data_IF_152426932209
#
_entry.id   IF_152426932209
#
_cell.length_a   1.000
_cell.length_b   1.000
_cell.length_c   1.000
_cell.angle_alpha   90.00
_cell.angle_beta   90.00
_cell.angle_gamma   90.00
#
_symmetry.space_group_name_H-M   'P 1'
#
loop_
_entity.id
_entity.type
_entity.pdbx_description
1 polymer ?
#
# COMPACT_ATOMS: atom_id res chain seq x y z
N UNK A 1 -6.16 -23.80 -54.38
CA UNK A 1 -7.20 -24.19 -53.78
C UNK A 1 -8.13 -23.06 -53.59
N UNK A 2 -8.65 -22.24 -54.19
CA UNK A 2 -10.47 -22.24 -54.99
C UNK A 2 -11.31 -22.67 -54.05
N UNK A 3 -12.31 -21.50 -53.65
CA UNK A 3 -13.87 -21.72 -53.39
C UNK A 3 -14.20 -22.55 -52.17
N UNK A 4 -15.03 -21.75 -51.37
CA UNK A 4 -15.93 -20.58 -51.41
C UNK A 4 -17.24 -20.96 -50.74
N UNK A 5 -18.48 -19.77 -50.55
CA UNK A 5 -19.46 -19.50 -49.76
C UNK A 5 -19.91 -20.43 -48.37
N UNK A 6 -20.76 -19.58 -47.45
CA UNK A 6 -22.16 -19.50 -47.95
C UNK A 6 -22.11 -17.94 -47.61
N UNK A 7 -22.76 -16.98 -47.80
CA UNK A 7 -23.96 -16.20 -47.76
C UNK A 7 -25.56 -16.56 -47.83
N UNK A 8 -26.24 -16.42 -46.60
CA UNK A 8 -27.96 -16.03 -47.06
C UNK A 8 -28.22 -16.34 -45.59
N UNK A 9 -29.21 -15.18 -44.85
CA UNK A 9 -29.91 -14.29 -45.37
C UNK A 9 -30.24 -12.91 -44.43
N UNK A 10 -30.61 -12.12 -44.93
CA UNK A 10 -30.81 -10.64 -44.35
C UNK A 10 -32.68 -10.74 -44.15
N UNK A 11 -32.60 -9.82 -42.76
CA UNK A 11 -33.81 -9.27 -43.00
C UNK A 11 -33.79 -8.09 -41.95
N UNK A 12 -34.06 -7.27 -42.70
CA UNK A 12 -34.13 -5.84 -41.76
C UNK A 12 -35.59 -5.49 -41.39
N UNK A 13 -36.08 -4.24 -40.51
CA UNK A 13 -36.94 -3.94 -39.64
C UNK A 13 -37.05 -3.79 -38.02
N UNK A 14 -36.69 -2.65 -37.67
CA UNK A 14 -37.18 -0.94 -37.48
C UNK A 14 -36.15 -0.69 -36.53
N UNK A 15 -35.72 0.99 -36.53
CA UNK A 15 -35.77 1.83 -36.23
C UNK A 15 -36.10 1.75 -34.88
N UNK A 16 -35.34 1.31 -33.58
CA UNK A 16 -35.66 2.83 -32.15
C UNK A 16 -34.50 2.87 -31.65
N UNK A 17 -34.07 4.24 -32.28
CA UNK A 17 -32.70 5.30 -31.41
C UNK A 17 -32.46 4.57 -29.81
N UNK A 18 -32.53 4.00 -29.08
CA UNK A 18 -31.83 4.12 -27.61
C UNK A 18 -30.62 3.99 -28.02
N UNK A 19 -30.45 5.52 -27.71
CA UNK A 19 -28.83 6.22 -27.75
C UNK A 19 -27.80 4.82 -26.72
N UNK A 20 -27.11 4.66 -27.57
CA UNK A 20 -25.88 4.04 -26.70
C UNK A 20 -24.75 5.33 -26.02
N UNK A 21 -25.12 5.39 -24.56
CA UNK A 21 -23.88 5.45 -24.29
C UNK A 21 -22.57 4.41 -24.19
N UNK A 22 -21.91 5.01 -25.28
CA UNK A 22 -20.68 4.46 -25.85
C UNK A 22 -20.13 4.66 -24.79
N UNK A 23 -19.28 3.62 -23.56
CA UNK A 23 -18.36 3.28 -22.27
C UNK A 23 -17.74 2.39 -23.78
N UNK A 24 -16.47 3.62 -23.66
CA UNK A 24 -15.40 3.03 -24.61
C UNK A 24 -14.44 1.83 -23.63
N UNK A 25 -14.12 0.80 -24.67
CA UNK A 25 -13.58 -0.35 -23.78
C UNK A 25 -12.06 0.26 -23.56
N UNK A 26 -11.66 1.12 -24.45
CA UNK A 26 -10.53 1.76 -23.82
C UNK A 26 -9.85 2.16 -23.04
N UNK A 27 -10.89 2.75 -22.13
CA UNK A 27 -10.49 3.49 -20.81
C UNK A 27 -10.53 2.42 -20.34
N UNK A 28 -10.77 1.49 -20.12
CA UNK A 28 -11.15 0.34 -18.66
C UNK A 28 -9.38 -0.37 -18.82
N UNK A 29 -8.50 -0.68 -19.86
CA UNK A 29 -7.31 -1.45 -20.35
C UNK A 29 -6.62 -0.43 -19.90
N UNK A 30 -6.26 0.93 -20.58
CA UNK A 30 -5.34 2.05 -19.85
C UNK A 30 -5.15 2.24 -18.05
N UNK A 31 -6.25 1.89 -17.68
CA UNK A 31 -6.59 2.55 -16.33
C UNK A 31 -6.22 0.81 -15.43
N UNK A 32 -6.53 -0.34 -15.83
CA UNK A 32 -5.56 -1.24 -15.52
C UNK A 32 -4.23 -1.28 -15.60
N UNK A 33 -3.92 -1.22 -16.31
CA UNK A 33 -2.22 -0.79 -16.81
C UNK A 33 -1.37 0.30 -15.18
N UNK A 34 -2.36 1.44 -15.18
CA UNK A 34 -2.26 2.35 -14.36
C UNK A 34 -2.32 1.82 -13.29
N UNK A 35 -3.22 1.20 -12.71
CA UNK A 35 -3.41 0.75 -11.33
C UNK A 35 -2.67 -0.38 -10.81
N UNK A 36 -2.39 -1.23 -11.94
CA UNK A 36 -1.24 -2.35 -11.69
C UNK A 36 0.15 -1.36 -11.66
N UNK A 37 0.02 -0.51 -12.06
CA UNK A 37 1.97 -0.19 -11.84
C UNK A 37 1.72 0.81 -10.62
N UNK A 38 0.61 1.81 -10.31
CA UNK A 38 0.82 2.03 -9.05
C UNK A 38 0.25 1.23 -7.93
N UNK A 39 0.12 -0.46 -8.21
CA UNK A 39 -0.36 -0.94 -6.49
C UNK A 39 1.47 -1.84 -6.46
N UNK A 40 1.70 -1.91 -7.79
CA UNK A 40 3.11 -2.27 -7.75
C UNK A 40 4.38 -1.07 -6.96
N UNK A 41 3.82 0.01 -7.47
CA UNK A 41 4.79 1.06 -6.75
C UNK A 41 4.75 0.80 -5.37
N UNK A 42 3.58 0.66 -4.90
CA UNK A 42 3.04 0.77 -3.39
C UNK A 42 4.19 -0.61 -3.00
N UNK A 43 3.63 -1.76 -3.10
CA UNK A 43 4.41 -3.05 -2.71
C UNK A 43 5.95 -2.73 -2.46
N UNK A 44 6.91 -2.32 -3.44
CA UNK A 44 8.11 -1.74 -3.80
C UNK A 44 8.43 -0.85 -2.82
N UNK A 45 7.80 -0.22 -2.64
CA UNK A 45 7.88 1.15 -1.83
C UNK A 45 8.13 0.96 -0.34
N UNK A 46 7.32 -0.58 0.10
CA UNK A 46 7.45 -1.10 1.08
C UNK A 46 8.32 -1.77 1.65
N UNK A 47 8.82 -2.41 0.81
CA UNK A 47 10.09 -3.39 0.44
C UNK A 47 11.46 -2.61 0.71
N UNK A 48 11.43 -1.45 0.07
CA UNK A 48 12.46 -0.25 0.14
C UNK A 48 12.51 -0.46 1.42
N UNK A 49 11.24 0.11 2.28
CA UNK A 49 11.14 1.22 3.67
C UNK A 49 11.69 -0.08 4.73
N UNK A 50 11.16 -1.10 4.33
CA UNK A 50 11.50 -2.23 5.22
C UNK A 50 13.33 -2.86 5.01
N UNK A 51 13.73 -2.38 3.99
CA UNK A 51 15.35 -2.88 3.79
C UNK A 51 16.44 -1.92 4.80
N UNK A 52 15.83 -0.87 4.63
CA UNK A 52 15.98 0.71 4.96
C UNK A 52 16.40 0.43 6.00
N UNK A 53 15.35 0.01 6.80
CA UNK A 53 14.92 0.21 8.49
C UNK A 53 15.83 -1.41 8.94
N UNK A 54 15.95 -2.56 8.48
CA UNK A 54 17.02 -3.76 8.55
C UNK A 54 18.16 -2.91 8.51
N UNK A 55 18.87 -2.26 7.23
CA UNK A 55 20.20 -1.89 6.99
C UNK A 55 20.59 -0.72 8.51
N UNK A 56 19.60 -0.28 8.82
CA UNK A 56 19.82 1.23 9.92
C UNK A 56 19.92 0.20 11.20
N UNK A 57 19.14 -0.57 11.37
CA UNK A 57 19.44 -1.54 12.97
C UNK A 57 20.43 -2.41 12.47
N UNK A 58 21.16 -3.07 11.39
CA UNK A 58 22.53 -3.68 11.47
C UNK A 58 24.00 -2.79 11.42
N UNK A 59 23.49 -1.64 10.97
CA UNK A 59 24.53 0.12 11.21
C UNK A 59 24.97 -0.21 12.77
N UNK A 60 23.44 0.31 13.45
CA UNK A 60 23.21 0.19 14.86
C UNK A 60 24.53 -0.77 15.50
N UNK A 61 23.75 -1.85 15.33
CA UNK A 61 24.78 -3.39 15.87
C UNK A 61 26.20 -3.53 15.70
N UNK A 62 26.84 -3.16 14.45
CA UNK A 62 28.41 -2.73 13.99
C UNK A 62 28.67 -1.92 14.80
N UNK A 63 28.14 -1.06 15.07
CA UNK A 63 28.69 0.45 15.61
C UNK A 63 28.50 -0.20 17.12
N UNK A 64 27.49 -0.13 17.74
CA UNK A 64 27.98 -0.37 19.35
C UNK A 64 28.92 -2.05 19.70
N UNK A 65 28.88 -2.57 18.48
CA UNK A 65 30.42 -3.95 19.13
C UNK A 65 31.27 -2.70 18.47
N UNK A 66 32.02 -2.36 17.34
CA UNK A 66 32.76 -1.33 17.25
C UNK A 66 32.89 -0.18 19.07
N UNK A 67 32.12 0.30 19.01
CA UNK A 67 32.34 1.25 20.08
C UNK A 67 32.81 -0.02 21.62
N UNK A 68 32.24 -1.14 21.67
CA UNK A 68 33.31 -1.86 22.32
C UNK A 68 34.10 -2.24 22.66
N UNK A 69 34.58 -3.08 21.52
CA UNK A 69 35.92 -2.80 20.89
C UNK A 69 37.19 -2.21 21.05
N UNK A 70 36.77 -0.75 21.00
CA UNK A 70 37.30 0.70 20.84
C UNK A 70 37.56 0.67 22.19
N UNK A 71 36.69 0.41 23.26
CA UNK A 71 36.63 0.64 24.80
C UNK A 71 37.77 -0.53 25.66
N UNK A 72 37.85 -2.21 24.86
CA UNK A 72 38.46 -2.90 25.65
C UNK A 72 40.22 -2.39 25.08
N UNK A 73 40.06 -1.84 23.56
CA UNK A 73 41.54 -1.27 23.35
C UNK A 73 41.73 0.20 24.01
N UNK A 74 41.07 0.77 24.21
CA UNK A 74 41.49 1.99 25.15
C UNK A 74 42.19 1.68 26.70
N UNK A 75 40.87 0.48 27.68
CA UNK A 75 41.99 -0.06 28.71
C UNK A 75 42.74 -0.86 28.27
N UNK A 76 42.92 -1.35 27.60
CA UNK A 76 44.26 -2.46 27.48
C UNK A 76 45.52 -1.20 27.11
N UNK A 77 45.51 -0.50 26.53
CA UNK A 77 46.67 0.53 26.30
C UNK A 77 46.46 1.10 27.35
N UNK A 78 45.77 1.34 28.45
CA UNK A 78 45.55 2.00 29.68
C UNK A 78 46.70 0.96 30.98
N UNK A 79 46.09 -0.01 30.55
CA UNK A 79 46.84 -1.10 31.70
C UNK A 79 48.48 -1.42 31.19
N UNK A 80 48.96 -1.27 30.02
CA UNK A 80 50.27 -1.20 29.16
C UNK A 80 51.00 -0.24 29.79
N UNK A 81 50.40 0.87 29.64
CA UNK A 81 51.29 1.97 29.74
C UNK A 81 51.53 2.34 31.17
N UNK A 82 50.83 1.56 32.39
CA UNK A 82 50.71 1.82 33.83
C UNK A 82 51.49 0.47 34.31
N UNK A 83 51.30 -0.50 33.88
CA UNK A 83 52.68 -1.67 33.62
C UNK A 83 53.79 -1.60 33.24
N UNK A 84 54.28 -0.60 32.41
CA UNK A 84 55.79 0.02 31.27
C UNK A 84 56.03 1.25 32.51
N UNK A 85 55.10 1.89 33.06
CA UNK A 85 55.33 2.97 33.73
C UNK A 85 55.91 2.99 35.18
N UNK A 86 55.87 1.55 35.93
CA UNK A 86 55.97 0.90 36.86
C UNK A 86 57.40 0.36 36.73
N UNK A 87 57.48 -0.51 35.53
CA UNK A 87 59.19 -0.94 34.86
C UNK A 87 60.16 0.15 34.65
N UNK A 88 59.80 1.39 34.45
CA UNK A 88 60.27 2.21 34.02
C UNK A 88 61.17 3.31 35.68
N UNK A 89 59.82 3.25 36.38
CA UNK A 89 60.51 3.67 37.83
C UNK A 89 61.13 2.97 38.32
N UNK A 90 61.52 1.60 37.87
CA UNK A 90 62.80 0.92 38.71
C UNK A 90 63.94 1.09 38.19
N UNK A 91 64.19 1.63 37.33
CA UNK A 91 65.39 1.78 36.87
C UNK A 91 65.94 3.03 36.99
N UNK A 92 67.58 2.84 36.56
CA UNK A 92 68.30 4.35 37.15
C UNK A 92 67.79 5.47 36.35
N UNK A 93 67.27 6.42 36.83
CA UNK A 93 67.08 8.21 35.56
C UNK A 93 68.04 8.05 35.24
N UNK A 94 67.91 7.60 33.54
CA UNK A 94 68.87 8.08 32.77
C UNK A 94 68.00 8.69 31.70
N UNK A 95 68.56 9.57 30.48
CA UNK A 95 68.15 10.27 29.18
C UNK A 95 66.56 9.54 28.70
N UNK A 96 66.79 8.15 28.56
CA UNK A 96 65.87 7.41 27.96
C UNK A 96 64.88 6.44 28.57
N UNK A 97 65.56 6.85 30.04
CA UNK A 97 63.74 6.21 31.16
C UNK A 97 63.63 7.62 30.74
N UNK A 98 63.41 8.93 31.17
CA UNK A 98 62.95 10.05 30.55
C UNK A 98 62.19 10.41 28.96
N UNK A 99 62.57 9.92 28.05
CA UNK A 99 62.37 9.74 26.99
C UNK A 99 60.50 8.29 26.65
N UNK A 100 61.29 7.51 27.23
CA UNK A 100 59.77 6.51 27.58
C UNK A 100 59.29 6.54 28.26
N UNK A 101 59.33 7.56 29.71
CA UNK A 101 58.22 7.85 30.54
C UNK A 101 57.17 8.98 29.23
N UNK A 102 57.90 9.56 28.37
CA UNK A 102 56.76 10.64 27.86
C UNK A 102 55.76 10.33 26.79
N UNK A 103 56.36 8.68 26.15
CA UNK A 103 55.81 7.76 25.27
C UNK A 103 54.55 7.40 25.76
N UNK A 104 54.96 6.66 27.40
CA UNK A 104 53.87 6.19 28.30
C UNK A 104 52.43 7.22 28.43
N UNK A 105 53.10 8.18 28.96
CA UNK A 105 51.85 9.11 29.31
C UNK A 105 51.71 9.59 28.36
N UNK A 106 51.90 9.90 26.53
CA UNK A 106 51.35 10.02 25.28
C UNK A 106 50.28 8.66 25.00
N UNK A 107 50.58 7.81 25.51
CA UNK A 107 49.62 6.33 25.45
C UNK A 107 48.57 6.55 26.11
N UNK A 108 48.64 7.36 27.45
CA UNK A 108 47.79 6.88 28.52
C UNK A 108 46.78 8.03 28.37
N UNK A 109 46.77 9.15 27.63
CA UNK A 109 46.33 10.46 27.13
C UNK A 109 45.68 9.77 26.08
N UNK A 110 46.63 8.64 25.07
CA UNK A 110 45.22 8.64 24.35
C UNK A 110 44.21 7.35 24.44
N UNK A 111 44.60 6.43 25.36
CA UNK A 111 43.71 5.86 26.23
C UNK A 111 42.20 6.39 26.77
N UNK A 112 42.44 7.87 27.26
CA UNK A 112 41.55 8.43 27.75
C UNK A 112 40.84 9.54 26.35
N UNK A 113 41.40 9.96 25.53
CA UNK A 113 41.13 10.35 24.39
C UNK A 113 39.67 9.62 23.33
N UNK A 114 40.48 8.45 23.56
CA UNK A 114 39.59 7.39 22.63
C UNK A 114 38.27 7.23 23.84
N UNK A 115 38.65 6.91 25.20
CA UNK A 115 37.03 6.78 26.12
C UNK A 115 36.10 7.72 25.67
N UNK A 116 37.06 8.98 26.04
CA UNK A 116 35.47 10.12 25.83
C UNK A 116 35.22 10.20 24.00
N UNK A 117 35.90 9.82 23.16
CA UNK A 117 35.21 9.99 22.00
C UNK A 117 34.11 8.78 21.88
N UNK A 118 34.36 7.43 22.91
CA UNK A 118 33.45 6.30 22.56
C UNK A 118 31.95 7.06 23.39
N UNK A 119 32.12 8.07 24.78
CA UNK A 119 30.94 8.31 25.20
C UNK A 119 30.51 9.09 24.31
N UNK A 120 30.90 10.14 23.97
CA UNK A 120 30.28 11.13 22.92
C UNK A 120 29.52 10.36 21.31
N UNK A 121 30.45 9.27 21.23
CA UNK A 121 30.06 8.89 19.79
C UNK A 121 28.63 8.45 20.36
N UNK A 122 28.59 7.12 21.21
CA UNK A 122 27.13 6.86 21.98
C UNK A 122 26.00 7.67 21.95
N UNK A 123 26.26 8.56 22.72
CA UNK A 123 25.37 10.08 22.59
C UNK A 123 24.66 10.58 21.64
N UNK A 124 25.87 10.91 20.45
CA UNK A 124 24.98 11.71 19.77
C UNK A 124 25.06 10.96 18.21
N UNK A 125 25.67 9.90 18.32
CA UNK A 125 25.40 9.09 16.85
C UNK A 125 24.28 7.91 17.09
N UNK A 126 24.45 7.44 18.45
CA UNK A 126 23.67 5.97 18.74
C UNK A 126 22.37 6.32 19.35
N UNK A 127 22.32 7.30 20.40
CA UNK A 127 21.25 7.24 21.21
C UNK A 127 20.20 8.74 20.61
N UNK A 128 20.62 9.71 19.76
CA UNK A 128 20.11 10.61 19.77
C UNK A 128 19.69 10.31 17.55
N UNK A 129 20.85 10.75 16.86
CA UNK A 129 20.52 10.57 15.47
C UNK A 129 20.24 9.03 14.89
N UNK A 130 20.79 7.88 15.74
CA UNK A 130 20.48 6.68 14.63
C UNK A 130 19.18 6.44 15.82
N UNK A 131 18.95 6.17 16.69
CA UNK A 131 17.46 6.01 17.23
C UNK A 131 16.64 6.74 16.54
N UNK A 132 16.35 8.39 16.73
CA UNK A 132 15.69 8.90 16.04
C UNK A 132 15.49 8.83 15.13
N UNK A 133 16.31 8.47 13.73
CA UNK A 133 16.26 8.18 12.32
C UNK A 133 15.56 6.87 12.48
N UNK A 134 15.53 5.90 12.88
CA UNK A 134 14.49 3.96 13.02
C UNK A 134 13.51 4.93 13.36
N UNK A 135 13.08 5.47 14.29
CA UNK A 135 11.93 5.70 14.86
C UNK A 135 10.74 6.57 13.71
N UNK A 136 11.68 7.62 13.06
CA UNK A 136 10.91 8.21 12.23
C UNK A 136 11.00 7.54 10.76
N UNK A 137 11.85 6.85 10.78
CA UNK A 137 11.15 5.39 9.75
C UNK A 137 10.24 4.61 9.59
N UNK A 138 10.51 4.32 10.82
CA UNK A 138 9.52 3.41 11.18
C UNK A 138 8.10 3.69 11.36
N UNK A 139 7.38 5.11 12.11
CA UNK A 139 6.44 5.61 11.66
C UNK A 139 6.13 6.27 10.73
N UNK A 140 6.61 6.95 9.37
CA UNK A 140 6.57 7.03 8.30
C UNK A 140 6.25 5.83 7.89
N UNK A 141 6.18 4.32 7.90
CA UNK A 141 6.03 3.18 7.53
C UNK A 141 4.69 2.78 7.76
N UNK A 142 3.86 3.15 8.92
CA UNK A 142 3.25 2.82 9.53
C UNK A 142 2.01 3.43 9.24
N UNK A 143 2.51 5.26 9.31
CA UNK A 143 1.45 5.87 8.53
C UNK A 143 1.18 5.58 6.76
N UNK A 144 2.11 5.18 5.84
CA UNK A 144 2.14 4.83 4.35
C UNK A 144 0.96 3.77 4.84
N UNK A 145 0.75 2.83 5.59
CA UNK A 145 0.61 1.24 5.42
C UNK A 145 -1.28 1.44 5.91
N UNK A 146 -0.93 2.40 6.77
CA UNK A 146 -2.69 2.68 7.45
C UNK A 146 -3.34 3.41 6.86
N UNK A 147 -2.86 4.32 6.23
CA UNK A 147 -3.44 5.41 5.18
C UNK A 147 -3.93 4.63 3.61
N UNK A 148 -2.84 3.57 3.27
CA UNK A 148 -2.92 2.98 2.50
C UNK A 148 -4.65 1.80 2.17
N UNK A 149 -4.16 1.37 3.76
CA UNK A 149 -5.54 0.13 3.95
C UNK A 149 -6.48 1.10 3.61
N UNK A 150 -6.77 2.60 4.51
CA UNK A 150 -7.97 3.25 4.65
C UNK A 150 -8.29 3.29 2.83
N UNK A 151 -7.57 3.79 2.06
CA UNK A 151 -8.33 3.88 0.70
C UNK A 151 -8.65 2.61 0.00
N UNK A 152 -7.99 1.34 0.07
CA UNK A 152 -8.12 -0.16 -0.04
C UNK A 152 -9.65 -0.28 0.25
N UNK A 153 -9.88 0.09 1.75
CA UNK A 153 -11.20 -0.41 2.63
C UNK A 153 -12.44 0.76 1.45
N UNK A 154 -12.19 1.99 1.71
CA UNK A 154 -13.42 2.88 1.13
C UNK A 154 -13.77 2.06 -0.43
N UNK A 155 -12.47 1.75 -1.21
CA UNK A 155 -12.64 1.67 -2.74
C UNK A 155 -13.16 -0.07 -2.77
N UNK A 156 -12.71 -1.22 -2.13
CA UNK A 156 -13.81 -2.30 -1.69
C UNK A 156 -14.88 -2.10 -0.85
N UNK A 157 -15.15 -1.26 -0.11
CA UNK A 157 -16.61 -0.70 0.31
C UNK A 157 -17.66 -0.61 -0.98
N UNK A 158 -17.18 0.16 -1.99
CA UNK A 158 -17.94 1.17 -2.96
C UNK A 158 -18.07 -0.16 -4.13
N UNK A 159 -17.40 -1.09 -4.17
CA UNK A 159 -17.11 -2.25 -5.14
C UNK A 159 -17.89 -3.30 -4.73
N UNK A 160 -18.07 -3.52 -3.04
CA UNK A 160 -18.94 -4.91 -2.87
C UNK A 160 -20.77 -3.43 -2.99
N UNK A 161 -21.31 -2.76 -2.60
CA UNK A 161 -22.47 -2.02 -2.91
C UNK A 161 -22.46 -1.76 -4.16
N UNK A 162 -21.87 -1.78 -5.69
CA UNK A 162 -22.07 -2.21 -6.91
C UNK A 162 -22.69 -3.89 -7.15
N UNK A 163 -21.86 -4.61 -6.36
CA UNK A 163 -22.01 -6.16 -6.50
C UNK A 163 -23.36 -6.43 -5.79
N UNK A 164 -23.34 -6.16 -5.13
CA UNK A 164 -24.76 -6.36 -3.95
C UNK A 164 -26.00 -5.37 -4.73
N UNK A 165 -25.66 -4.52 -5.23
CA UNK A 165 -26.45 -3.65 -6.42
C UNK A 165 -26.82 -4.93 -7.73
N UNK A 166 -26.36 -5.51 -8.50
CA UNK A 166 -26.26 -6.02 -9.47
C UNK A 166 -27.20 -6.92 -9.21
N UNK A 167 -26.55 -7.94 -8.21
CA UNK A 167 -27.57 -8.81 -7.81
C UNK A 167 -28.89 -8.52 -7.21
N UNK A 168 -29.01 -7.65 -6.30
CA UNK A 168 -30.98 -7.05 -6.61
C UNK A 168 -31.44 -6.92 -8.07
N UNK A 169 -30.72 -5.99 -8.50
CA UNK A 169 -31.46 -5.98 -9.83
C UNK A 169 -31.74 -7.15 -10.39
N UNK A 170 -30.38 -8.04 -10.83
CA UNK A 170 -30.56 -9.36 -11.61
C UNK A 170 -31.63 -9.96 -11.31
N UNK A 171 -31.71 -10.44 -9.69
CA UNK A 171 -33.32 -10.96 -9.21
C UNK A 171 -34.25 -10.25 -9.64
N UNK A 172 -34.23 -8.95 -9.32
CA UNK A 172 -35.73 -8.30 -9.73
C UNK A 172 -36.12 -8.69 -11.17
N UNK A 173 -34.82 -8.22 -12.16
CA UNK A 173 -35.51 -9.17 -13.56
C UNK A 173 -35.66 -10.04 -13.86
N UNK A 174 -35.28 -11.04 -13.08
CA UNK A 174 -35.77 -12.73 -12.78
C UNK A 174 -36.96 -12.85 -12.64
N UNK A 175 -37.46 -12.04 -11.56
CA UNK A 175 -39.18 -12.41 -10.63
C UNK A 175 -39.74 -12.00 -12.15
N UNK A 176 -39.59 -10.36 -12.68
CA UNK A 176 -40.45 -9.65 -13.30
C UNK A 176 -40.27 -10.69 -15.08
N UNK A 177 -39.60 -11.41 -15.43
CA UNK A 177 -40.01 -12.20 -16.59
C UNK A 177 -40.54 -13.64 -15.97
N UNK A 178 -40.14 -14.25 -14.73
CA UNK A 178 -40.92 -15.62 -14.40
C UNK A 178 -42.31 -14.99 -14.38
N UNK A 179 -42.92 -13.93 -13.89
CA UNK A 179 -44.28 -13.23 -13.83
C UNK A 179 -44.81 -13.03 -15.04
N UNK A 180 -44.24 -12.37 -16.04
CA UNK A 180 -44.48 -11.72 -17.36
C UNK A 180 -45.12 -13.00 -18.44
N UNK A 181 -43.96 -13.83 -18.29
CA UNK A 181 -44.16 -15.55 -18.88
C UNK A 181 -45.59 -16.19 -18.59
N UNK A 182 -45.68 -16.20 -16.61
CA UNK A 182 -47.14 -16.50 -16.09
C UNK A 182 -48.58 -15.75 -16.74
N UNK A 183 -48.43 -14.51 -17.16
CA UNK A 183 -49.51 -13.70 -17.36
C UNK A 183 -49.53 -14.20 -18.94
N UNK A 184 -48.56 -14.49 -20.16
CA UNK A 184 -48.24 -14.99 -21.30
C UNK A 184 -49.15 -15.78 -21.53
N UNK A 185 -48.43 -16.86 -20.86
CA UNK A 185 -48.89 -18.45 -20.45
C UNK A 185 -50.72 -18.62 -20.44
N UNK A 186 -51.01 -17.77 -19.24
CA UNK A 186 -52.38 -17.23 -18.77
C UNK A 186 -53.23 -16.96 -19.76
N UNK A 187 -52.90 -16.05 -20.40
CA UNK A 187 -53.55 -15.26 -21.19
C UNK A 187 -53.69 -16.26 -22.75
N UNK A 188 -52.88 -16.92 -23.31
CA UNK A 188 -52.84 -17.96 -24.11
C UNK A 188 -53.97 -18.80 -23.87
N UNK A 189 -54.36 -19.39 -22.78
CA UNK A 189 -55.16 -20.32 -22.41
C UNK A 189 -56.46 -19.86 -21.82
N UNK A 190 -56.66 -18.52 -21.60
CA UNK A 190 -57.95 -17.98 -21.06
C UNK A 190 -58.86 -18.29 -21.68
N UNK A 191 -60.29 -18.38 -20.79
CA UNK A 191 -61.44 -18.82 -21.21
C UNK A 191 -62.59 -17.52 -20.83
N UNK A 192 -63.84 -17.42 -21.92
CA UNK A 192 -64.67 -16.17 -21.64
C UNK A 192 -65.04 -16.61 -20.14
N UNK A 193 -65.21 -15.07 -19.20
CA UNK A 193 -65.11 -14.97 -17.71
C UNK A 193 -63.96 -14.91 -17.01
N UNK A 194 -62.67 -15.33 -17.00
CA UNK A 194 -61.45 -15.23 -16.76
C UNK A 194 -61.09 -13.79 -16.62
N UNK A 195 -61.73 -12.69 -17.00
CA UNK A 195 -60.97 -11.46 -16.87
C UNK A 195 -60.36 -10.11 -15.30
N UNK A 196 -61.12 -11.28 -14.61
CA UNK A 196 -60.53 -10.93 -13.19
C UNK A 196 -59.44 -10.93 -12.58
N UNK A 197 -59.13 -12.44 -13.59
CA UNK A 197 -57.80 -13.25 -12.48
C UNK A 197 -56.72 -12.47 -13.89
N UNK A 198 -57.24 -12.17 -15.38
CA UNK A 198 -56.39 -11.79 -15.77
C UNK A 198 -55.27 -10.60 -15.43
N UNK A 199 -56.45 -9.41 -14.98
CA UNK A 199 -56.34 -8.00 -14.13
C UNK A 199 -55.39 -7.72 -13.11
N UNK A 200 -55.79 -9.08 -12.39
CA UNK A 200 -55.17 -9.56 -11.19
C UNK A 200 -53.48 -9.74 -11.53
N UNK A 201 -53.07 -10.64 -12.89
CA UNK A 201 -52.21 -11.01 -12.94
C UNK A 201 -50.87 -9.60 -13.37
N UNK A 202 -51.82 -9.01 -14.02
CA UNK A 202 -51.03 -7.34 -15.20
C UNK A 202 -51.07 -6.43 -13.72
N UNK A 203 -51.73 -7.06 -12.73
CA UNK A 203 -51.09 -5.76 -11.45
C UNK A 203 -49.97 -6.10 -10.67
N UNK A 204 -49.90 -7.57 -10.88
CA UNK A 204 -48.57 -8.67 -10.05
C UNK A 204 -47.34 -8.02 -10.99
N UNK A 205 -47.70 -8.00 -12.46
CA UNK A 205 -46.77 -7.78 -13.41
C UNK A 205 -46.38 -6.37 -13.17
N UNK A 206 -47.08 -5.25 -13.53
CA UNK A 206 -47.08 -4.15 -13.02
C UNK A 206 -45.61 -3.99 -11.86
N UNK A 207 -46.15 -3.82 -10.66
CA UNK A 207 -45.96 -4.20 -9.68
C UNK A 207 -44.23 -4.94 -9.46
N UNK A 208 -44.17 -5.58 -10.26
CA UNK A 208 -42.69 -6.10 -10.38
C UNK A 208 -42.05 -5.67 -11.25
N UNK A 209 -42.70 -4.80 -12.42
CA UNK A 209 -41.62 -3.54 -13.15
C UNK A 209 -41.27 -2.84 -12.44
N UNK A 210 -42.37 -2.46 -11.44
CA UNK A 210 -41.65 -0.78 -10.41
C UNK A 210 -40.91 -1.41 -9.40
N UNK A 211 -40.64 -2.88 -9.24
CA UNK A 211 -39.63 -2.93 -8.57
C UNK A 211 -38.20 -3.26 -9.41
N UNK A 212 -38.42 -3.95 -10.86
CA UNK A 212 -36.98 -4.27 -11.33
C UNK A 212 -36.54 -2.30 -11.51
N UNK A 213 -37.43 -0.89 -11.45
CA UNK A 213 -37.27 0.04 -12.13
C UNK A 213 -36.19 0.84 -10.56
N UNK A 214 -36.63 0.36 -9.59
CA UNK A 214 -36.13 0.60 -8.35
C UNK A 214 -35.06 0.29 -8.17
N UNK A 215 -34.67 -1.13 -8.01
CA UNK A 215 -33.50 -2.13 -8.63
C UNK A 215 -32.50 -1.49 -9.51
N UNK A 216 -32.90 -0.89 -10.65
CA UNK A 216 -32.02 -0.23 -11.50
C UNK A 216 -31.34 0.70 -10.93
N UNK A 217 -32.41 1.83 -10.87
CA UNK A 217 -31.86 3.02 -10.32
C UNK A 217 -30.67 2.98 -8.70
N UNK A 218 -31.05 2.02 -8.24
CA UNK A 218 -30.09 1.54 -6.99
C UNK A 218 -28.86 1.46 -7.71
N UNK A 219 -28.75 0.41 -8.79
CA UNK A 219 -27.65 -0.11 -9.44
C UNK A 219 -26.80 1.20 -10.12
N UNK A 220 -27.73 1.81 -10.83
CA UNK A 220 -27.04 3.10 -11.25
C UNK A 220 -26.38 3.99 -10.63
N UNK A 221 -26.74 4.07 -9.27
CA UNK A 221 -26.40 5.03 -8.53
C UNK A 221 -25.13 4.37 -7.61
N UNK A 222 -24.80 3.23 -6.91
CA UNK A 222 -23.83 2.68 -7.04
C UNK A 222 -22.90 2.42 -7.91
N UNK A 223 -23.29 2.32 -8.77
CA UNK A 223 -21.76 2.10 -10.27
C UNK A 223 -21.68 3.52 -9.96
N UNK A 224 -22.45 4.61 -10.09
CA UNK A 224 -22.07 6.31 -10.46
C UNK A 224 -20.95 6.81 -9.25
N UNK A 225 -21.72 5.94 -7.52
CA UNK A 225 -20.82 6.24 -6.59
C UNK A 225 -19.56 5.46 -6.54
N UNK A 226 -19.40 4.54 -7.50
CA UNK A 226 -18.31 3.84 -7.18
C UNK A 226 -16.99 4.39 -8.20
N UNK A 227 -17.58 4.58 -9.24
CA UNK A 227 -16.78 5.17 -10.79
C UNK A 227 -15.90 6.75 -9.63
N UNK A 228 -16.82 7.40 -8.92
CA UNK A 228 -16.12 8.48 -8.15
C UNK A 228 -15.30 8.04 -7.16
N UNK A 229 -15.32 7.37 -6.33
CA UNK A 229 -14.56 6.70 -5.93
C UNK A 229 -13.20 5.99 -5.94
N UNK A 230 -13.94 5.23 -6.83
CA UNK A 230 -12.40 4.70 -8.37
C UNK A 230 -11.38 5.54 -8.78
N UNK A 231 -11.86 6.94 -8.95
CA UNK A 231 -11.29 8.28 -9.60
C UNK A 231 -10.29 8.64 -8.55
N UNK A 232 -11.03 8.49 -7.26
CA UNK A 232 -10.24 9.03 -6.17
C UNK A 232 -9.22 8.19 -5.34
N UNK A 233 -9.38 7.20 -5.56
CA UNK A 233 -8.96 5.98 -4.87
C UNK A 233 -7.34 6.28 -5.91
N UNK A 234 -7.26 5.95 -7.39
CA UNK A 234 -6.04 6.45 -7.85
C UNK A 234 -5.54 7.86 -7.31
N UNK A 235 -6.36 8.79 -7.41
CA UNK A 235 -5.64 10.14 -7.15
C UNK A 235 -4.42 10.11 -6.14
N UNK A 236 -5.39 9.74 -5.14
CA UNK A 236 -4.68 9.61 -3.38
C UNK A 236 -3.97 8.34 -3.31
N UNK A 237 -4.09 7.28 -3.66
CA UNK A 237 -2.67 6.50 -3.91
C UNK A 237 -1.38 7.37 -4.34
N UNK A 238 -1.84 7.72 -5.80
CA UNK A 238 -0.40 8.26 -6.19
C UNK A 238 0.06 9.29 -5.43
N UNK A 239 -0.58 10.21 -5.20
CA UNK A 239 -0.19 11.44 -4.15
C UNK A 239 0.13 10.69 -2.72
N UNK A 240 -0.09 9.72 -2.16
CA UNK A 240 0.37 9.14 -0.82
C UNK A 240 1.86 8.59 -0.97
N UNK A 241 1.59 8.11 -2.66
CA UNK A 241 3.03 7.40 -3.04
C UNK A 241 4.37 8.09 -3.00
N UNK A 242 3.66 9.57 -4.28
CA UNK A 242 4.70 10.57 -4.17
C UNK A 242 5.46 11.08 -2.85
N UNK A 243 4.46 11.60 -1.96
CA UNK A 243 4.37 11.89 -0.67
C UNK A 243 5.62 11.24 0.25
N UNK A 244 5.15 9.88 0.44
CA UNK A 244 6.37 9.12 1.21
C UNK A 244 7.63 8.94 0.58
N UNK A 245 8.01 8.65 -0.99
CA UNK A 245 8.94 9.15 -1.56
C UNK A 245 9.25 10.16 -1.39
N UNK A 246 9.33 11.29 -1.13
CA UNK A 246 9.82 12.57 -1.00
C UNK A 246 10.21 12.74 0.37
N UNK A 247 9.79 12.48 1.40
CA UNK A 247 9.31 12.46 3.01
C UNK A 247 10.68 11.52 3.36
N UNK A 248 11.20 10.01 2.77
CA UNK A 248 12.08 9.50 2.59
C UNK A 248 13.64 9.78 1.77
N UNK A 249 13.14 10.42 0.83
CA UNK A 249 14.55 11.35 0.34
C UNK A 249 15.28 12.62 1.31
N UNK A 250 14.01 13.18 1.68
CA UNK A 250 14.27 14.02 3.09
C UNK A 250 15.16 13.45 3.89
N UNK A 251 14.79 11.93 4.79
CA UNK A 251 15.03 11.83 5.82
C UNK A 251 16.30 10.84 5.68
N UNK A 252 16.79 11.02 4.39
CA UNK A 252 17.89 10.43 3.90
C UNK A 252 18.81 11.64 3.62
N UNK A 253 18.87 12.76 3.82
CA UNK A 253 19.85 13.88 3.53
C UNK A 253 19.46 14.67 4.65
N UNK A 254 19.26 14.62 5.90
CA UNK A 254 18.82 15.45 6.87
C UNK A 254 19.96 14.59 8.34
#
# INVERSE_FOLDING_TARGET
MRLSTIISKTRTISNRQCRQSSVSPNNTLNRLSTISSTDEGCRLLCEISNEENKLLQYIKEILEERLTLDKQYAQNLQELAAKADRIACLTTANSMASICHKYLMQWSQRASTIDSNIDQFRYEVLDILLKNLLEQKTDLKKIFEDEKRQYEDEHQKAQNNVTEAEKHYSNACKLYVAKNNELTKFTALAKIGDDNRIIEMKRSVMENQDYVYRAHNEYVLALRNYNFIDEQYIRKVNNLLVYHQETQLFLNQS
#
